data_IF_297641040479
#
_entry.id   IF_297641040479
#
_cell.length_a   1.000
_cell.length_b   1.000
_cell.length_c   1.000
_cell.angle_alpha   90.00
_cell.angle_beta   90.00
_cell.angle_gamma   90.00
#
_symmetry.space_group_name_H-M   'P 1'
#
loop_
_entity.id
_entity.type
_entity.pdbx_description
1 polymer ?
#
# COMPACT_ATOMS: atom_id res chain seq x y z
N UNK A 1 25.57 -1.74 -8.88
CA UNK A 1 25.33 -2.75 -8.48
C UNK A 1 23.77 -3.60 -8.30
N UNK A 2 23.80 -4.57 -9.70
CA UNK A 2 22.79 -5.39 -9.44
C UNK A 2 22.19 -5.83 -8.60
N UNK A 3 21.05 -5.67 -8.13
CA UNK A 3 20.75 -6.54 -6.90
C UNK A 3 19.68 -8.12 -8.00
N UNK A 4 20.40 -9.03 -7.59
CA UNK A 4 20.02 -10.32 -8.02
C UNK A 4 18.40 -11.04 -7.58
N UNK A 5 17.53 -10.87 -7.77
CA UNK A 5 16.18 -11.30 -7.38
C UNK A 5 16.35 -13.08 -7.36
N UNK A 6 16.12 -13.67 -5.72
CA UNK A 6 16.18 -14.84 -5.46
C UNK A 6 15.96 -16.49 -6.54
N UNK A 7 16.98 -16.65 -7.03
CA UNK A 7 16.84 -17.57 -8.37
C UNK A 7 15.82 -19.22 -8.00
N UNK A 8 16.12 -19.65 -6.43
CA UNK A 8 15.94 -20.99 -6.08
C UNK A 8 14.94 -20.64 -4.63
N UNK A 9 14.39 -22.33 -4.34
CA UNK A 9 13.57 -22.17 -3.39
C UNK A 9 13.92 -22.14 -1.47
N UNK A 10 15.72 -22.32 -1.91
CA UNK A 10 16.42 -22.26 -0.44
C UNK A 10 16.53 -20.81 -0.43
N UNK A 11 16.91 -20.15 -1.35
CA UNK A 11 17.18 -18.55 -1.81
C UNK A 11 15.61 -17.69 -1.41
N UNK A 12 14.71 -18.15 -1.31
CA UNK A 12 13.58 -17.80 -0.99
C UNK A 12 12.46 -17.66 0.57
N UNK A 13 13.33 -19.03 1.01
CA UNK A 13 13.30 -19.80 2.03
C UNK A 13 14.35 -18.77 2.75
N UNK A 14 15.61 -18.41 2.64
CA UNK A 14 16.12 -17.83 3.43
C UNK A 14 16.00 -16.57 3.12
N UNK A 15 15.06 -15.70 2.34
CA UNK A 15 14.35 -14.21 2.57
C UNK A 15 13.69 -14.66 3.50
N UNK A 16 12.42 -15.27 3.12
CA UNK A 16 11.22 -15.55 4.00
C UNK A 16 12.19 -15.59 5.87
N UNK A 17 12.77 -16.26 5.86
CA UNK A 17 13.84 -16.40 7.26
C UNK A 17 14.13 -14.83 7.86
N UNK A 18 14.79 -13.99 6.67
CA UNK A 18 15.65 -12.92 7.01
C UNK A 18 14.58 -11.71 7.00
N UNK A 19 13.65 -11.77 6.54
CA UNK A 19 12.48 -10.62 6.87
C UNK A 19 11.35 -11.13 7.78
N UNK A 20 11.34 -12.11 8.03
CA UNK A 20 10.15 -13.32 9.19
C UNK A 20 9.09 -12.45 8.59
N UNK A 21 8.56 -12.30 7.43
CA UNK A 21 7.11 -11.68 6.89
C UNK A 21 6.92 -12.22 5.88
N UNK A 22 5.23 -12.65 5.45
CA UNK A 22 4.64 -12.26 4.26
C UNK A 22 4.49 -11.71 4.13
N UNK A 23 4.41 -10.45 4.61
CA UNK A 23 4.20 -8.98 3.73
C UNK A 23 5.34 -9.03 2.78
N UNK A 24 4.95 -7.96 1.87
CA UNK A 24 5.96 -7.71 0.96
C UNK A 24 6.71 -6.18 0.91
N UNK A 25 5.74 -5.31 1.45
CA UNK A 25 6.21 -3.83 1.99
C UNK A 25 5.62 -3.64 3.58
N UNK A 26 6.54 -3.46 4.23
CA UNK A 26 6.00 -2.45 5.80
C UNK A 26 4.71 -1.52 5.79
N UNK A 27 4.43 -0.66 6.58
CA UNK A 27 3.36 -0.04 6.40
C UNK A 27 4.31 1.02 6.68
N UNK A 28 4.34 2.14 5.18
CA UNK A 28 5.03 3.35 5.46
C UNK A 28 4.03 4.65 6.09
N UNK A 29 4.67 5.45 6.82
CA UNK A 29 3.93 6.47 7.28
C UNK A 29 5.16 7.93 7.19
N UNK A 30 4.80 8.42 6.25
CA UNK A 30 5.74 10.29 6.09
C UNK A 30 4.73 11.36 6.96
N UNK A 31 5.31 12.01 7.93
CA UNK A 31 4.78 13.06 8.87
C UNK A 31 5.53 13.79 9.07
N UNK A 32 5.22 14.77 9.41
CA UNK A 32 5.66 16.43 9.48
C UNK A 32 5.43 16.49 10.80
N UNK A 33 6.66 17.19 11.73
CA UNK A 33 6.65 17.04 12.90
C UNK A 33 6.88 18.79 13.24
N UNK A 34 6.39 19.15 14.21
CA UNK A 34 6.22 20.67 14.91
C UNK A 34 6.41 20.41 16.13
N UNK A 35 7.39 21.59 16.92
CA UNK A 35 7.10 21.51 18.43
C UNK A 35 6.64 22.60 19.20
N UNK A 36 6.79 22.34 20.35
CA UNK A 36 5.76 23.04 21.15
C UNK A 36 6.43 23.53 22.75
N UNK A 37 6.78 24.98 23.06
CA UNK A 37 7.73 24.56 24.17
C UNK A 37 6.64 24.52 25.54
N UNK A 38 7.29 23.63 26.12
CA UNK A 38 6.62 23.16 27.38
C UNK A 38 7.10 24.50 28.15
N UNK A 39 5.95 24.35 30.08
CA UNK A 39 6.10 25.25 30.81
C UNK A 39 7.46 25.18 31.59
N UNK A 40 8.67 23.97 31.13
CA UNK A 40 9.67 24.30 31.79
C UNK A 40 10.69 24.78 30.64
N UNK A 41 10.04 25.28 29.42
CA UNK A 41 11.13 26.03 28.57
C UNK A 41 11.52 24.42 27.59
N UNK A 42 11.61 23.92 27.60
CA UNK A 42 11.60 23.04 26.68
C UNK A 42 11.06 22.48 25.97
N UNK A 43 11.52 22.28 24.56
CA UNK A 43 10.87 21.79 22.76
C UNK A 43 10.10 20.86 23.42
N UNK A 44 9.09 20.23 22.93
CA UNK A 44 8.17 19.17 23.00
C UNK A 44 7.94 18.84 20.84
N UNK A 45 8.65 17.84 20.76
CA UNK A 45 8.39 17.73 19.37
C UNK A 45 6.57 16.66 19.33
N UNK A 46 5.59 16.68 18.48
CA UNK A 46 4.63 16.55 18.46
C UNK A 46 4.33 16.23 16.88
N UNK A 47 3.49 15.71 16.55
CA UNK A 47 2.70 15.22 14.65
C UNK A 47 2.10 16.18 14.67
N UNK A 48 2.47 17.40 13.39
CA UNK A 48 1.52 18.09 13.42
C UNK A 48 0.46 17.60 12.18
N UNK A 49 1.15 16.75 11.10
CA UNK A 49 0.12 15.80 10.15
C UNK A 49 1.03 14.94 9.37
N UNK A 50 0.14 13.75 8.89
CA UNK A 50 0.23 12.96 7.82
C UNK A 50 0.58 13.60 6.32
N UNK A 51 1.67 13.59 5.79
CA UNK A 51 1.55 14.05 4.05
C UNK A 51 1.42 11.81 3.66
N UNK A 52 1.89 11.19 4.09
CA UNK A 52 1.58 9.96 3.24
C UNK A 52 0.90 8.57 4.01
N UNK A 53 0.41 7.96 4.32
CA UNK A 53 0.46 6.54 4.68
C UNK A 53 0.40 5.73 3.62
N UNK A 54 1.08 4.41 3.68
CA UNK A 54 0.96 3.47 2.79
C UNK A 54 0.91 1.97 3.17
N UNK A 55 0.10 1.50 2.87
CA UNK A 55 -0.35 0.05 3.38
C UNK A 55 0.11 -0.89 1.99
N UNK A 56 0.28 -2.45 2.77
CA UNK A 56 0.89 -2.95 1.50
C UNK A 56 -0.25 -4.55 2.04
N UNK A 57 -0.65 -5.41 1.14
CA UNK A 57 -1.50 -6.59 1.19
C UNK A 57 -1.39 -6.88 0.08
N UNK A 58 -0.39 -8.34 0.00
CA UNK A 58 -0.12 -9.49 -1.37
C UNK A 58 -1.08 -10.79 -1.75
N UNK A 59 -1.85 -10.90 -0.23
CA UNK A 59 -2.61 -12.13 0.09
C UNK A 59 -3.85 -11.90 -1.24
N UNK A 60 -4.09 -12.78 -1.98
CA UNK A 60 -5.04 -12.65 -2.89
C UNK A 60 -6.66 -12.84 -2.55
N UNK A 61 -6.78 -12.20 -0.91
CA UNK A 61 -8.14 -12.73 -0.74
C UNK A 61 -8.50 -11.37 0.16
N UNK A 62 -9.62 -10.74 -0.51
CA UNK A 62 -10.04 -9.67 -0.02
C UNK A 62 -10.35 -9.13 0.94
N UNK A 63 -10.62 -10.63 2.02
CA UNK A 63 -10.47 -9.95 3.49
C UNK A 63 -9.78 -9.64 3.93
N UNK A 64 -8.43 -10.20 3.62
CA UNK A 64 -7.42 -10.09 4.19
C UNK A 64 -7.22 -8.30 3.75
N UNK A 65 -6.74 -7.67 2.39
CA UNK A 65 -7.24 -6.51 1.77
C UNK A 65 -7.47 -5.34 2.81
N UNK A 66 -9.15 -5.69 2.92
CA UNK A 66 -10.23 -5.41 3.70
C UNK A 66 -9.31 -4.64 5.45
N UNK A 67 -9.32 -5.82 5.77
CA UNK A 67 -8.46 -5.40 7.40
C UNK A 67 -7.06 -4.37 6.90
N UNK A 68 -6.23 -4.37 6.22
CA UNK A 68 -5.04 -3.65 5.78
C UNK A 68 -5.38 -2.46 5.14
N UNK A 69 -6.66 -2.09 4.32
CA UNK A 69 -7.00 -1.02 3.76
C UNK A 69 -7.65 -0.14 4.86
N UNK A 70 -8.23 -0.61 5.79
CA UNK A 70 -9.45 0.26 6.69
C UNK A 70 -7.81 0.64 7.92
N UNK A 71 -7.09 0.42 7.89
CA UNK A 71 -5.96 1.21 8.38
C UNK A 71 -5.54 2.77 7.86
N UNK A 72 -5.88 2.54 6.68
CA UNK A 72 -5.81 4.02 5.67
C UNK A 72 -7.06 5.05 6.38
N UNK A 73 -8.28 4.33 6.10
CA UNK A 73 -9.49 4.91 6.78
C UNK A 73 -9.16 5.56 8.14
N UNK A 74 -8.31 4.93 9.08
CA UNK A 74 -8.08 5.26 10.41
C UNK A 74 -7.17 6.66 10.21
N UNK A 75 -6.16 6.18 9.14
CA UNK A 75 -5.13 7.24 8.78
C UNK A 75 -5.18 8.58 8.61
N UNK A 76 -5.41 9.22 9.08
CA UNK A 76 -5.15 11.11 9.15
C UNK A 76 -4.00 11.86 8.36
N UNK A 77 -4.08 11.14 7.02
CA UNK A 77 -2.77 11.78 6.28
C UNK A 77 -3.43 12.35 4.98
N UNK A 78 -2.96 13.22 4.15
CA UNK A 78 -3.41 13.75 2.79
C UNK A 78 -2.72 13.51 1.95
N UNK A 79 -2.64 12.39 1.28
CA UNK A 79 -2.62 11.07 0.39
C UNK A 79 -2.23 9.52 1.33
N UNK A 80 -3.00 8.80 0.60
CA UNK A 80 -3.02 7.51 1.08
C UNK A 80 -3.21 6.66 0.48
N UNK A 81 -2.07 5.62 0.22
CA UNK A 81 -1.94 4.38 -0.72
C UNK A 81 -2.20 3.01 -0.31
N UNK A 82 -3.05 2.12 -0.91
CA UNK A 82 -3.04 1.13 -0.88
C UNK A 82 -2.31 0.09 -2.02
N UNK A 83 -1.28 -0.80 -1.31
CA UNK A 83 -0.50 -1.67 -2.64
C UNK A 83 -1.14 -3.02 -2.50
N UNK A 84 -1.68 -3.90 -3.93
CA UNK A 84 -2.41 -5.17 -3.47
C UNK A 84 -1.95 -5.75 -4.47
N UNK A 85 -2.27 -7.09 -4.91
CA UNK A 85 -2.03 -8.13 -5.87
C UNK A 85 -2.51 -8.07 -6.99
N UNK A 86 -2.12 -8.06 -8.30
CA UNK A 86 -2.59 -8.11 -9.45
C UNK A 86 -3.99 -9.70 -9.36
N UNK A 87 -4.97 -10.09 -10.26
CA UNK A 87 -5.72 -11.02 -9.91
C UNK A 87 -5.75 -10.87 -11.51
N UNK A 88 -5.44 -12.38 -11.80
CA UNK A 88 -5.41 -12.98 -13.50
C UNK A 88 -6.97 -12.97 -13.90
N UNK A 89 -7.56 -13.36 -13.09
CA UNK A 89 -9.37 -13.40 -13.16
C UNK A 89 -10.59 -11.76 -13.19
N UNK A 90 -10.78 -11.62 -14.46
CA UNK A 90 -11.74 -10.45 -14.43
C UNK A 90 -12.85 -10.34 -13.00
N UNK A 91 -13.87 -11.40 -12.46
CA UNK A 91 -14.45 -11.16 -11.90
C UNK A 91 -13.89 -11.43 -10.83
N UNK A 92 -12.51 -11.93 -10.28
CA UNK A 92 -11.83 -11.58 -8.90
C UNK A 92 -11.90 -10.09 -8.95
N UNK A 93 -10.84 -9.84 -9.70
CA UNK A 93 -10.68 -8.71 -9.94
C UNK A 93 -11.18 -7.89 -9.95
N UNK A 94 -12.63 -7.29 -10.51
CA UNK A 94 -13.46 -6.68 -9.98
C UNK A 94 -14.29 -6.93 -8.55
N UNK A 95 -14.66 -8.33 -8.52
CA UNK A 95 -14.85 -8.53 -6.76
C UNK A 95 -13.86 -7.70 -5.71
N UNK A 96 -12.74 -7.80 -6.16
CA UNK A 96 -11.49 -6.89 -4.63
C UNK A 96 -11.97 -5.33 -5.24
N UNK A 97 -11.83 -5.16 -6.22
CA UNK A 97 -12.18 -3.56 -6.00
C UNK A 97 -13.50 -3.32 -5.56
N UNK A 98 -14.42 -3.89 -6.00
CA UNK A 98 -15.72 -3.49 -5.16
C UNK A 98 -15.68 -3.56 -3.56
N UNK A 99 -14.86 -4.36 -3.20
CA UNK A 99 -14.94 -4.82 -1.63
C UNK A 99 -13.97 -3.51 -1.38
N UNK A 100 -13.04 -2.81 -1.56
CA UNK A 100 -12.63 -1.48 -0.91
C UNK A 100 -13.41 -0.58 -1.14
N UNK A 101 -14.56 -0.50 -2.14
CA UNK A 101 -15.23 0.84 -2.03
C UNK A 101 -15.56 1.61 -1.17
N UNK A 102 -16.33 0.63 -0.30
CA UNK A 102 -16.82 1.02 1.03
C UNK A 102 -16.16 2.02 1.96
N UNK A 103 -15.02 1.46 2.50
CA UNK A 103 -14.04 1.71 3.10
C UNK A 103 -13.29 2.96 2.12
N UNK A 104 -13.03 2.86 0.66
CA UNK A 104 -12.72 4.00 0.14
C UNK A 104 -13.17 5.50 0.52
N UNK A 105 -14.39 5.35 0.50
CA UNK A 105 -15.17 6.37 0.39
C UNK A 105 -15.21 7.10 2.15
N UNK A 106 -14.68 6.92 3.20
CA UNK A 106 -14.38 7.40 4.40
C UNK A 106 -13.08 7.20 4.74
N UNK A 107 -12.08 7.08 3.40
CA UNK A 107 -10.93 7.85 3.82
C UNK A 107 -10.95 9.64 4.17
N UNK A 108 -9.90 9.82 4.88
CA UNK A 108 -9.59 11.97 4.90
C UNK A 108 -9.21 11.87 3.70
N UNK A 109 -8.57 11.35 2.94
CA UNK A 109 -8.11 12.23 1.31
C UNK A 109 -8.41 10.80 0.29
N UNK A 110 -8.88 11.24 -0.69
CA UNK A 110 -8.96 10.30 -1.93
C UNK A 110 -7.94 9.14 -1.96
N UNK A 111 -7.94 7.78 -1.69
CA UNK A 111 -7.11 6.63 -1.60
C UNK A 111 -6.56 6.47 -3.12
N UNK A 112 -5.84 5.90 -3.24
CA UNK A 112 -4.59 5.59 -4.39
C UNK A 112 -4.87 4.45 -4.44
N UNK A 113 -4.90 2.89 -5.23
CA UNK A 113 -4.72 1.97 -5.08
C UNK A 113 -3.76 1.50 -6.21
N UNK A 114 -2.66 1.07 -6.02
CA UNK A 114 -1.74 0.31 -6.79
C UNK A 114 -1.73 -1.23 -6.95
N UNK A 115 -2.42 -1.72 -7.91
CA UNK A 115 -2.03 -3.69 -8.23
C UNK A 115 -0.71 -3.67 -9.17
N UNK A 116 -0.03 -4.48 -8.38
CA UNK A 116 1.39 -4.88 -9.21
C UNK A 116 1.06 -6.45 -8.77
N UNK A 117 2.04 -7.18 -9.73
CA UNK A 117 2.06 -8.72 -10.17
C UNK A 117 2.53 -9.51 -8.83
N UNK A 118 1.72 -10.43 -8.44
CA UNK A 118 2.41 -11.17 -7.36
C UNK A 118 4.10 -11.37 -6.61
N UNK A 119 4.65 -11.40 -5.90
CA UNK A 119 5.83 -11.68 -5.75
C UNK A 119 6.55 -13.10 -5.89
N UNK A 120 5.47 -14.03 -6.04
CA UNK A 120 5.52 -15.42 -6.48
C UNK A 120 6.05 -15.37 -8.03
N UNK A 121 5.67 -14.75 -8.35
CA UNK A 121 5.49 -14.34 -10.18
C UNK A 121 6.41 -13.39 -10.60
N UNK A 122 7.19 -12.69 -9.74
CA UNK A 122 7.99 -11.46 -10.37
C UNK A 122 9.34 -12.21 -11.29
N UNK A 123 9.22 -11.80 -12.55
CA UNK A 123 10.39 -11.58 -13.13
C UNK A 123 11.52 -10.86 -13.43
N UNK A 124 12.93 -10.66 -13.87
CA UNK A 124 13.47 -9.60 -14.26
C UNK A 124 12.86 -8.28 -15.03
N UNK A 125 11.97 -8.74 -15.99
CA UNK A 125 10.99 -7.53 -16.43
C UNK A 125 9.75 -7.39 -15.91
N UNK A 126 9.42 -6.94 -14.84
CA UNK A 126 8.41 -6.66 -13.90
C UNK A 126 7.78 -5.11 -14.17
N UNK A 127 7.02 -4.54 -14.99
CA UNK A 127 6.80 -3.30 -15.69
C UNK A 127 5.16 -3.06 -15.49
N UNK A 128 4.14 -4.28 -15.11
CA UNK A 128 2.97 -4.28 -15.20
C UNK A 128 2.72 -3.69 -13.60
N UNK A 129 2.12 -2.07 -13.50
CA UNK A 129 1.73 -1.78 -12.60
C UNK A 129 0.18 -1.33 -12.72
N UNK A 130 -0.58 -1.73 -11.85
CA UNK A 130 -2.20 -0.67 -12.85
C UNK A 130 -2.32 0.22 -11.68
N UNK A 131 -2.25 1.39 -11.29
CA UNK A 131 -2.77 2.37 -10.44
C UNK A 131 -4.18 3.03 -10.74
N UNK A 132 -5.06 3.05 -9.85
CA UNK A 132 -6.14 3.21 -9.42
C UNK A 132 -6.48 4.79 -9.01
N UNK A 133 -7.20 5.84 -9.46
CA UNK A 133 -7.45 6.46 -8.31
C UNK A 133 -8.87 6.65 -7.73
N UNK A 134 -9.39 7.26 -6.36
CA UNK A 134 -10.54 7.05 -6.28
C UNK A 134 -11.22 8.19 -6.62
N UNK A 135 -12.32 8.25 -7.80
CA UNK A 135 -13.23 9.37 -8.15
C UNK A 135 -14.68 9.08 -8.33
N UNK A 136 -15.31 9.86 -7.85
CA UNK A 136 -16.91 10.23 -8.34
C UNK A 136 -17.36 8.47 -8.00
N UNK A 137 -16.98 8.15 -6.33
CA UNK A 137 -17.37 6.87 -5.65
C UNK A 137 -16.96 5.65 -7.02
N UNK A 138 -16.11 6.06 -7.53
CA UNK A 138 -15.49 4.48 -8.24
C UNK A 138 -13.65 4.58 -8.20
N UNK A 139 -13.24 3.69 -8.41
CA UNK A 139 -11.83 3.27 -9.26
C UNK A 139 -11.84 3.36 -10.38
N UNK A 140 -11.04 4.81 -10.97
CA UNK A 140 -10.39 4.66 -11.85
C UNK A 140 -8.99 4.46 -12.33
N UNK A 141 -8.97 4.19 -13.41
CA UNK A 141 -7.38 3.67 -14.02
C UNK A 141 -6.53 5.06 -15.12
N UNK A 142 -7.35 6.19 -15.06
CA UNK A 142 -7.10 7.24 -15.65
C UNK A 142 -5.79 7.72 -15.28
N UNK A 143 -5.06 7.10 -14.21
CA UNK A 143 -3.82 7.36 -14.36
C UNK A 143 -2.83 6.80 -15.25
N UNK A 144 -3.01 7.73 -16.34
CA UNK A 144 -2.19 7.03 -17.58
C UNK A 144 -0.42 6.78 -17.30
N UNK A 145 0.02 6.26 -18.52
CA UNK A 145 0.96 5.75 -18.01
C UNK A 145 2.04 6.38 -17.14
N UNK A 146 2.58 5.97 -16.36
CA UNK A 146 4.01 6.43 -15.33
C UNK A 146 4.74 5.97 -16.41
N UNK A 147 5.21 7.02 -16.81
CA UNK A 147 6.98 7.14 -17.18
C UNK A 147 7.83 7.28 -16.22
#
# INVERSE_FOLDING_TARGET
MSKDFPRSLEERSRVRRLFGMQELLYDISILQFDNVTSIRGQDLVYLKRGLWIIESEMARDSRQALYDFNKLVLGNAQNVLFIGPQLNDSERHNGYLRVLKAPARNCASAPYLALIPHPDSWTIDTRSVKLYSWQGDEWSDDLGPFI
#
